data_IF_797831058194
#
_entry.id   IF_797831058194
#
_cell.length_a   1.000
_cell.length_b   1.000
_cell.length_c   1.000
_cell.angle_alpha   90.00
_cell.angle_beta   90.00
_cell.angle_gamma   90.00
#
_symmetry.space_group_name_H-M   'P 1'
#
loop_
_entity.id
_entity.type
_entity.pdbx_description
1 polymer ?
#
# COMPACT_ATOMS: atom_id res chain seq x y z
N UNK A 1 25.37 -4.47 -5.24
CA UNK A 1 23.76 -4.83 -4.45
C UNK A 1 23.27 -4.88 -5.94
N UNK A 2 22.44 -6.11 -6.07
CA UNK A 2 21.55 -6.28 -7.40
C UNK A 2 20.70 -5.32 -7.37
N UNK A 3 20.42 -4.63 -8.02
CA UNK A 3 19.18 -3.46 -8.34
C UNK A 3 18.37 -4.22 -8.73
N UNK A 4 17.61 -4.55 -7.78
CA UNK A 4 16.16 -5.04 -8.99
C UNK A 4 15.46 -4.54 -8.73
N UNK A 5 14.31 -4.50 -9.72
CA UNK A 5 13.04 -3.57 -10.19
C UNK A 5 11.57 -3.64 -9.35
N UNK A 6 11.07 -2.77 -8.14
CA UNK A 6 10.54 -3.07 -7.62
C UNK A 6 9.06 -2.39 -8.11
N UNK A 7 7.85 -3.37 -8.11
CA UNK A 7 6.69 -3.09 -8.23
C UNK A 7 6.04 -2.42 -7.01
N UNK A 8 5.01 -1.95 -6.83
CA UNK A 8 4.40 -2.18 -5.99
C UNK A 8 3.07 -3.36 -6.26
N UNK A 9 3.13 -3.76 -4.77
CA UNK A 9 2.07 -5.19 -4.44
C UNK A 9 0.81 -5.23 -5.26
N UNK A 10 0.16 -3.94 -4.87
CA UNK A 10 -0.92 -3.83 -5.51
C UNK A 10 -0.72 -3.72 -7.38
N UNK A 11 -0.49 -3.20 -7.49
CA UNK A 11 -0.45 -3.47 -8.96
C UNK A 11 0.46 -4.90 -9.44
N UNK A 12 1.23 -5.58 -9.03
CA UNK A 12 1.92 -6.83 -9.32
C UNK A 12 0.36 -7.88 -9.59
N UNK A 13 -0.66 -7.84 -8.53
CA UNK A 13 -1.68 -8.21 -7.99
C UNK A 13 -2.86 -8.31 -9.22
N UNK A 14 -2.81 -6.99 -9.52
CA UNK A 14 -3.79 -6.33 -10.73
C UNK A 14 -3.16 -6.91 -12.12
N UNK A 15 -2.02 -6.97 -12.24
CA UNK A 15 -1.32 -7.40 -13.94
C UNK A 15 -1.62 -8.98 -13.59
N UNK A 16 -1.23 -9.96 -12.85
CA UNK A 16 -1.15 -11.37 -12.88
C UNK A 16 -2.90 -11.66 -12.35
N UNK A 17 -4.05 -10.64 -12.47
CA UNK A 17 -5.32 -11.01 -12.46
C UNK A 17 -5.97 -10.23 -14.17
N UNK A 18 -5.10 -9.94 -15.01
CA UNK A 18 -5.54 -9.29 -16.13
C UNK A 18 -5.29 -8.05 -16.69
N UNK A 19 -4.82 -7.10 -15.39
CA UNK A 19 -5.04 -6.19 -16.10
C UNK A 19 -3.48 -5.51 -16.97
N UNK A 20 -3.70 -4.98 -18.08
CA UNK A 20 -3.04 -4.50 -18.72
C UNK A 20 -2.40 -3.02 -18.12
N UNK A 21 -1.26 -2.80 -18.17
CA UNK A 21 -0.65 -1.64 -17.22
C UNK A 21 0.95 -1.11 -18.07
N UNK A 22 0.40 0.07 -19.15
CA UNK A 22 1.44 0.22 -19.89
C UNK A 22 3.07 0.50 -19.49
N UNK A 23 3.02 1.12 -18.43
CA UNK A 23 4.31 0.81 -17.00
C UNK A 23 4.93 0.07 -16.65
N UNK A 24 3.86 -1.12 -17.20
CA UNK A 24 4.63 -2.68 -16.40
C UNK A 24 4.30 -3.31 -17.39
N UNK A 25 4.67 -3.57 -18.46
CA UNK A 25 4.74 -4.47 -19.89
C UNK A 25 4.89 -6.09 -19.21
N UNK A 26 3.37 -6.32 -19.71
CA UNK A 26 4.03 -8.05 -19.15
C UNK A 26 3.06 -9.06 -20.30
N UNK A 27 3.85 -9.75 -20.29
CA UNK A 27 4.46 -10.61 -21.35
C UNK A 27 2.81 -12.04 -20.77
N UNK A 28 2.07 -11.97 -21.10
CA UNK A 28 0.97 -13.15 -21.23
C UNK A 28 0.94 -14.56 -22.02
N UNK A 29 1.40 -15.68 -21.13
CA UNK A 29 1.62 -16.29 -21.67
C UNK A 29 0.39 -17.16 -22.60
N UNK A 30 0.33 -17.79 -23.12
CA UNK A 30 -0.89 -18.76 -23.84
C UNK A 30 -0.47 -19.97 -23.85
N UNK A 31 0.51 -20.58 -23.83
CA UNK A 31 0.69 -22.06 -23.94
C UNK A 31 1.52 -21.85 -22.73
N UNK A 32 1.22 -23.17 -21.90
CA UNK A 32 2.03 -23.62 -20.43
C UNK A 32 3.41 -23.62 -20.57
N UNK A 33 4.22 -23.28 -19.23
CA UNK A 33 5.28 -23.14 -18.90
C UNK A 33 6.11 -24.08 -18.18
N UNK A 34 7.01 -24.84 -18.19
CA UNK A 34 7.59 -25.49 -17.50
C UNK A 34 8.94 -25.70 -16.66
N UNK A 35 8.99 -25.25 -15.67
CA UNK A 35 9.50 -25.18 -14.80
C UNK A 35 10.29 -26.80 -14.55
N UNK A 36 11.50 -27.22 -15.63
CA UNK A 36 12.32 -28.59 -15.62
C UNK A 36 13.74 -28.02 -14.76
N UNK A 37 13.97 -28.60 -13.60
CA UNK A 37 15.23 -28.53 -12.50
C UNK A 37 15.96 -26.88 -12.83
N UNK A 38 15.12 -26.47 -12.48
CA UNK A 38 15.15 -25.02 -12.21
C UNK A 38 14.92 -23.81 -13.65
N UNK A 39 15.15 -24.67 -14.74
CA UNK A 39 15.24 -24.13 -16.17
C UNK A 39 13.77 -24.31 -16.95
N UNK A 40 13.31 -22.59 -17.63
CA UNK A 40 12.07 -22.77 -17.83
C UNK A 40 12.03 -23.33 -19.10
N UNK A 41 11.74 -24.26 -19.35
CA UNK A 41 10.99 -24.49 -20.91
C UNK A 41 9.96 -23.41 -21.43
N UNK A 42 9.84 -22.84 -22.46
CA UNK A 42 8.77 -22.21 -23.23
C UNK A 42 8.23 -22.92 -24.28
N UNK A 43 7.29 -22.98 -24.28
CA UNK A 43 7.06 -24.17 -25.32
C UNK A 43 6.33 -22.82 -26.85
N UNK A 44 5.90 -21.32 -26.30
CA UNK A 44 5.57 -20.81 -27.02
C UNK A 44 7.02 -20.66 -28.17
N UNK A 45 6.73 -21.57 -29.58
CA UNK A 45 8.00 -21.48 -30.60
C UNK A 45 7.42 -20.20 -31.39
N UNK A 46 9.30 -19.83 -30.93
CA UNK A 46 9.86 -18.50 -32.25
C UNK A 46 8.88 -17.28 -31.34
N UNK A 47 9.76 -16.08 -31.16
CA UNK A 47 9.56 -14.99 -31.24
C UNK A 47 8.63 -14.84 -32.86
N UNK A 48 7.24 -13.92 -32.62
CA UNK A 48 6.93 -13.56 -33.80
C UNK A 48 8.00 -12.60 -34.36
N UNK A 49 8.36 -12.52 -36.11
CA UNK A 49 9.53 -11.56 -36.07
C UNK A 49 8.42 -10.31 -36.16
N UNK A 50 8.04 -9.89 -35.44
CA UNK A 50 7.46 -8.60 -35.87
C UNK A 50 7.10 -7.91 -34.19
N UNK A 51 8.38 -8.14 -33.77
CA UNK A 51 8.97 -6.75 -32.73
C UNK A 51 9.65 -6.13 -33.21
N UNK A 52 9.13 -4.47 -33.74
CA UNK A 52 9.86 -3.96 -34.45
C UNK A 52 11.05 -3.50 -33.20
N UNK A 53 12.36 -3.88 -33.47
CA UNK A 53 13.22 -3.29 -32.44
C UNK A 53 13.59 -1.93 -32.64
N UNK A 54 13.04 -1.09 -32.89
CA UNK A 54 12.65 0.09 -33.45
C UNK A 54 12.29 1.28 -32.48
N UNK A 55 12.16 1.04 -31.29
CA UNK A 55 12.06 1.62 -30.14
C UNK A 55 12.89 0.66 -29.23
N UNK A 56 13.97 1.29 -28.70
CA UNK A 56 14.88 0.73 -27.57
C UNK A 56 13.90 0.99 -26.21
N UNK A 57 14.38 -0.10 -25.62
CA UNK A 57 13.49 -0.82 -24.35
C UNK A 57 14.14 0.36 -23.40
N UNK A 58 13.99 1.35 -23.10
CA UNK A 58 14.05 1.91 -22.35
C UNK A 58 15.16 1.34 -20.99
N UNK A 59 16.12 1.36 -21.28
CA UNK A 59 17.04 -0.27 -20.06
C UNK A 59 17.69 1.43 -18.96
N UNK A 60 16.94 2.37 -18.55
CA UNK A 60 16.19 2.84 -17.84
C UNK A 60 16.20 2.12 -16.45
N UNK A 61 17.07 1.36 -15.83
CA UNK A 61 16.32 0.47 -14.61
C UNK A 61 15.81 1.84 -13.76
N UNK A 62 14.22 1.45 -13.04
CA UNK A 62 13.54 2.43 -12.99
C UNK A 62 13.80 2.78 -11.16
N UNK A 63 14.88 3.81 -11.12
CA UNK A 63 14.15 4.47 -9.45
C UNK A 63 12.83 4.34 -9.51
N UNK A 64 12.98 4.48 -8.02
CA UNK A 64 11.38 4.77 -7.58
C UNK A 64 12.16 6.61 -7.57
N UNK A 65 12.48 7.03 -8.23
CA UNK A 65 12.17 8.30 -8.30
C UNK A 65 10.96 8.62 -7.93
N UNK A 66 10.52 9.07 -6.81
CA UNK A 66 9.56 10.05 -6.20
C UNK A 66 10.20 11.32 -7.24
N UNK A 67 9.05 11.49 -8.00
CA UNK A 67 9.87 12.72 -8.96
C UNK A 67 8.86 13.85 -7.81
N UNK A 68 9.56 14.16 -6.81
CA UNK A 68 9.59 15.48 -6.28
C UNK A 68 8.54 16.48 -7.12
N UNK A 69 7.47 16.42 -6.65
CA UNK A 69 6.77 17.13 -7.88
C UNK A 69 7.22 18.45 -8.16
N UNK A 70 8.27 18.85 -8.25
CA UNK A 70 8.69 20.17 -8.27
C UNK A 70 8.17 21.20 -9.03
N UNK A 71 7.26 22.19 -8.02
CA UNK A 71 6.96 23.12 -7.93
C UNK A 71 6.97 24.03 -9.50
N UNK A 72 5.78 24.26 -10.24
CA UNK A 72 4.41 25.08 -9.08
C UNK A 72 2.88 24.47 -9.86
N UNK A 73 2.33 24.27 -8.94
CA UNK A 73 1.10 24.09 -8.96
C UNK A 73 0.62 25.43 -8.03
N UNK A 74 0.47 26.83 -8.20
CA UNK A 74 -0.29 27.18 -7.83
C UNK A 74 -1.10 26.99 -6.65
N UNK A 75 -0.87 27.34 -5.48
CA UNK A 75 -2.36 27.06 -4.42
C UNK A 75 -3.05 27.30 -5.32
N UNK A 76 -4.31 27.02 -5.98
CA UNK A 76 -5.86 27.00 -6.19
C UNK A 76 -6.03 26.21 -4.82
N UNK A 77 -6.62 27.43 -3.85
CA UNK A 77 -7.78 27.57 -3.04
C UNK A 77 -8.28 26.42 -3.47
N UNK A 78 -8.74 24.96 -3.33
CA UNK A 78 -9.72 24.40 -3.36
C UNK A 78 -10.83 24.65 -2.46
N UNK A 79 -11.76 24.98 -3.36
CA UNK A 79 -13.21 25.08 -2.08
C UNK A 79 -13.34 24.16 -1.35
N UNK A 80 -14.55 24.35 -0.50
CA UNK A 80 -14.42 23.67 0.34
C UNK A 80 -15.19 22.03 -0.04
N UNK A 81 -16.35 22.68 -0.55
CA UNK A 81 -17.08 22.08 -1.56
C UNK A 81 -16.40 20.68 -2.48
N UNK A 82 -15.40 21.20 -2.72
CA UNK A 82 -14.33 19.90 -3.41
C UNK A 82 -13.89 19.17 -2.88
N UNK A 83 -12.76 20.23 -1.93
CA UNK A 83 -12.82 18.88 -0.46
C UNK A 83 -13.00 17.73 -0.23
N UNK A 84 -14.69 18.06 0.13
CA UNK A 84 -15.04 17.19 0.58
C UNK A 84 -15.39 16.31 -0.64
N UNK A 85 -16.03 16.54 -2.06
CA UNK A 85 -16.11 15.75 -2.74
C UNK A 85 -14.91 14.57 -3.15
N UNK A 86 -13.38 15.29 -3.03
CA UNK A 86 -12.75 14.50 -3.15
C UNK A 86 -12.33 13.63 -1.67
N UNK A 87 -12.34 14.15 -0.81
CA UNK A 87 -12.37 13.32 0.42
C UNK A 87 -13.70 11.71 0.05
N UNK A 88 -14.87 11.93 0.07
CA UNK A 88 -15.79 11.00 -0.45
C UNK A 88 -15.62 10.02 -1.23
N UNK A 89 -14.90 10.48 -2.05
CA UNK A 89 -14.69 10.04 -3.61
C UNK A 89 -13.44 8.93 -3.02
N UNK A 90 -12.40 9.63 -2.71
CA UNK A 90 -11.32 8.64 -2.09
C UNK A 90 -11.70 7.60 -1.17
N UNK A 91 -12.53 8.13 0.07
CA UNK A 91 -13.01 6.96 0.88
C UNK A 91 -13.45 5.62 -0.07
N UNK A 92 -14.20 6.46 -0.54
CA UNK A 92 -15.11 4.82 -1.85
C UNK A 92 -14.86 4.57 -2.26
N UNK A 93 -13.25 4.88 -2.94
CA UNK A 93 -11.88 4.48 -3.87
C UNK A 93 -11.09 3.42 -3.10
N UNK A 94 -10.37 3.63 -1.89
CA UNK A 94 -9.87 3.26 -0.73
C UNK A 94 -10.20 1.97 -0.27
N UNK A 95 -11.90 1.98 0.25
CA UNK A 95 -12.54 0.99 0.56
C UNK A 95 -12.89 -0.20 -1.22
N UNK A 96 -12.93 0.32 -1.54
CA UNK A 96 -13.08 -0.47 -3.02
C UNK A 96 -11.89 -0.97 -3.48
N UNK A 97 -10.99 -0.33 -3.41
CA UNK A 97 -9.62 -1.01 -3.67
C UNK A 97 -9.02 -2.59 -2.78
N UNK A 98 -9.33 -2.09 -1.29
CA UNK A 98 -8.94 -3.05 -0.21
C UNK A 98 -10.04 -4.56 -0.22
N UNK A 99 -11.38 -4.17 -0.40
CA UNK A 99 -12.47 -5.40 -1.33
C UNK A 99 -12.02 -6.03 -2.61
N UNK A 100 -11.68 -5.28 -3.28
CA UNK A 100 -11.13 -5.43 -4.31
C UNK A 100 -9.52 -6.57 -4.26
N UNK A 101 -8.30 -5.95 -3.59
CA UNK A 101 -7.64 -6.84 -3.40
C UNK A 101 -7.64 -7.91 -2.42
N UNK A 102 -8.67 -7.81 -1.39
CA UNK A 102 -8.76 -9.24 -0.43
C UNK A 102 -9.29 -10.62 -1.28
N UNK A 103 -10.91 -10.04 -2.66
CA UNK A 103 -10.79 -11.13 -3.42
C UNK A 103 -9.77 -11.59 -4.33
N UNK A 104 -9.30 -10.84 -4.86
CA UNK A 104 -7.79 -11.14 -5.72
C UNK A 104 -6.72 -11.86 -4.85
N UNK A 105 -6.57 -12.18 -3.62
CA UNK A 105 -6.01 -12.73 -2.51
C UNK A 105 -6.58 -14.64 -2.63
N UNK A 106 -7.71 -13.77 -2.54
CA UNK A 106 -8.50 -15.62 -2.59
C UNK A 106 -8.16 -15.91 -3.85
N UNK A 107 -7.94 -15.56 -4.94
CA UNK A 107 -7.25 -16.11 -6.17
C UNK A 107 -6.10 -16.64 -6.69
N UNK A 108 -5.05 -15.88 -6.26
CA UNK A 108 -3.81 -15.03 -6.60
C UNK A 108 -3.20 -15.14 -5.22
N UNK A 109 -2.02 -16.30 -4.81
CA UNK A 109 -1.73 -15.99 -3.80
C UNK A 109 -0.65 -14.96 -2.97
N UNK A 110 -0.64 -14.83 -2.10
CA UNK A 110 0.43 -13.52 -1.87
C UNK A 110 1.09 -13.93 -0.23
N UNK A 111 2.40 -13.70 -0.60
CA UNK A 111 3.42 -14.40 0.36
C UNK A 111 4.02 -12.84 0.99
N UNK A 112 3.88 -12.61 2.40
CA UNK A 112 5.00 -11.70 3.14
C UNK A 112 6.02 -12.15 3.60
N UNK A 113 7.04 -11.21 4.00
CA UNK A 113 8.32 -11.98 5.08
C UNK A 113 8.14 -11.40 6.16
N UNK A 114 8.00 -12.57 7.19
CA UNK A 114 7.38 -12.64 8.55
C UNK A 114 8.72 -11.21 9.77
N UNK A 115 9.40 -10.74 8.81
CA UNK A 115 10.49 -9.61 9.29
C UNK A 115 10.91 -8.32 9.07
N UNK A 116 10.37 -8.49 7.64
CA UNK A 116 10.24 -7.04 6.68
C UNK A 116 9.00 -6.90 5.83
N UNK A 117 8.73 -5.62 5.36
CA UNK A 117 7.92 -5.08 5.04
C UNK A 117 7.78 -5.55 3.21
N UNK A 118 8.47 -6.47 2.64
CA UNK A 118 8.59 -7.23 1.44
C UNK A 118 7.58 -8.33 1.01
N UNK A 119 6.74 -7.86 -0.09
CA UNK A 119 5.49 -8.83 -0.11
C UNK A 119 5.91 -9.25 -1.72
N UNK A 120 5.46 -10.67 -1.80
CA UNK A 120 6.20 -11.57 -3.39
C UNK A 120 4.48 -11.71 -3.33
N UNK A 121 3.81 -11.14 -4.77
CA UNK A 121 2.73 -11.73 -5.38
C UNK A 121 2.84 -13.22 -6.35
N UNK A 122 2.39 -14.35 -5.54
CA UNK A 122 2.61 -15.40 -6.57
C UNK A 122 3.15 -16.30 -5.42
N UNK A 123 3.12 -17.71 -5.69
CA UNK A 123 2.36 -19.14 -5.31
C UNK A 123 3.65 -19.23 -4.29
N UNK A 124 4.95 -18.98 -4.59
CA UNK A 124 6.53 -18.75 -3.60
C UNK A 124 6.91 -17.41 -4.08
N UNK A 125 7.85 -17.56 -2.47
CA UNK A 125 8.43 -15.98 -1.98
C UNK A 125 9.45 -16.29 -3.08
N UNK A 126 10.05 -15.26 -3.26
CA UNK A 126 11.57 -15.14 -3.92
C UNK A 126 12.81 -15.92 -3.11
N UNK A 127 13.23 -16.13 -3.81
CA UNK A 127 15.02 -16.54 -3.00
C UNK A 127 16.36 -15.08 -3.19
N UNK A 128 15.91 -14.30 -4.05
CA UNK A 128 17.20 -13.26 -3.59
C UNK A 128 17.66 -13.47 -1.97
N UNK A 129 18.54 -12.69 -1.65
CA UNK A 129 18.97 -12.58 0.02
C UNK A 129 19.10 -11.24 0.08
N UNK A 130 18.35 -10.12 0.18
CA UNK A 130 17.86 -9.07 0.09
C UNK A 130 17.21 -8.61 1.54
N UNK A 131 16.76 -9.23 2.12
CA UNK A 131 16.19 -9.10 3.26
C UNK A 131 17.34 -7.88 4.38
N UNK A 132 16.40 -7.37 4.86
CA UNK A 132 17.30 -6.13 5.76
C UNK A 132 16.98 -5.94 6.85
N UNK A 133 15.75 -7.38 7.52
CA UNK A 133 14.93 -7.43 9.14
C UNK A 133 16.38 -7.56 9.96
N UNK A 134 16.10 -7.01 11.45
CA UNK A 134 16.82 -7.53 12.44
C UNK A 134 17.37 -8.98 12.30
N UNK A 135 18.49 -9.03 12.81
CA UNK A 135 19.45 -10.60 12.25
C UNK A 135 19.31 -11.21 11.18
N UNK A 136 19.22 -10.53 9.60
CA UNK A 136 19.19 -10.61 8.52
C UNK A 136 20.29 -12.29 8.38
N UNK A 137 21.27 -11.17 9.06
CA UNK A 137 22.67 -11.92 8.75
C UNK A 137 23.50 -13.45 9.01
N UNK A 138 22.25 -14.04 10.42
CA UNK A 138 22.07 -15.28 10.44
C UNK A 138 21.00 -15.99 9.51
N UNK A 139 20.39 -14.98 9.32
CA UNK A 139 19.43 -15.81 7.64
C UNK A 139 19.79 -15.78 6.29
N UNK A 140 21.22 -15.23 6.08
CA UNK A 140 22.12 -14.91 5.13
C UNK A 140 21.03 -14.09 4.38
N UNK A 141 20.19 -13.23 4.43
CA UNK A 141 19.62 -12.11 4.29
C UNK A 141 18.09 -12.47 3.34
N UNK A 142 18.29 -13.88 3.82
CA UNK A 142 17.09 -14.65 3.55
C UNK A 142 15.85 -14.47 3.71
N UNK A 143 14.58 -14.11 3.08
CA UNK A 143 13.05 -14.40 3.53
C UNK A 143 12.35 -15.26 4.14
N UNK A 144 12.05 -14.97 5.21
CA UNK A 144 11.33 -16.37 5.94
C UNK A 144 9.34 -15.60 5.17
N UNK A 145 8.82 -16.48 4.00
CA UNK A 145 7.95 -16.46 3.57
C UNK A 145 6.47 -16.99 4.20
N UNK A 146 5.70 -16.19 4.61
CA UNK A 146 4.75 -16.89 4.81
C UNK A 146 3.00 -16.18 4.38
N UNK A 147 2.27 -17.07 3.96
CA UNK A 147 0.72 -16.33 3.73
C UNK A 147 0.77 -15.27 3.74
N UNK A 148 0.21 -13.68 2.81
CA UNK A 148 0.08 -12.68 3.51
C UNK A 148 -1.58 -12.42 3.78
N UNK A 149 -2.07 -11.22 4.48
CA UNK A 149 -2.83 -11.04 5.10
C UNK A 149 -3.33 -10.20 4.07
N UNK A 150 -4.86 -9.22 4.49
CA UNK A 150 -4.60 -7.73 3.26
C UNK A 150 -4.33 -6.54 4.44
N UNK A 151 -3.88 -6.91 5.81
CA UNK A 151 -3.06 -5.74 6.82
C UNK A 151 -1.23 -6.33 6.21
N UNK A 152 -0.88 -6.99 5.85
CA UNK A 152 0.45 -7.57 5.24
C UNK A 152 0.58 -6.87 3.87
N UNK A 153 -0.88 -7.10 3.05
CA UNK A 153 -0.60 -6.45 1.83
C UNK A 153 -0.78 -4.90 1.38
N UNK A 154 -1.45 -4.13 2.17
CA UNK A 154 -1.87 -3.30 2.75
C UNK A 154 -1.78 -2.56 4.39
N UNK A 155 -0.58 -2.16 4.48
CA UNK A 155 -0.62 -1.78 6.03
C UNK A 155 -0.87 -0.84 6.79
N UNK A 156 -1.78 -0.92 7.38
CA UNK A 156 -2.44 0.16 8.06
C UNK A 156 -1.53 1.18 8.67
N UNK A 157 -1.45 2.37 8.31
CA UNK A 157 -0.80 3.44 9.50
C UNK A 157 -1.61 3.81 10.18
N UNK A 158 -1.56 3.07 11.56
CA UNK A 158 -2.88 3.91 12.47
C UNK A 158 -2.14 6.02 12.53
N UNK A 159 -3.06 6.19 13.11
CA UNK A 159 -2.84 8.00 13.59
C UNK A 159 -3.97 8.50 14.73
N UNK A 160 -3.57 8.72 15.41
CA UNK A 160 -4.74 9.71 16.81
C UNK A 160 -6.06 10.40 15.85
N UNK A 161 -6.77 9.36 15.78
CA UNK A 161 -8.51 10.75 15.53
C UNK A 161 -8.54 12.13 16.14
N UNK A 162 -8.94 13.12 15.33
CA UNK A 162 -9.24 14.02 15.76
C UNK A 162 -10.91 14.50 15.86
N UNK A 163 -11.64 13.80 16.68
CA UNK A 163 -12.81 13.99 17.02
C UNK A 163 -14.26 15.40 16.69
N UNK A 164 -13.42 16.50 16.65
CA UNK A 164 -14.33 18.04 16.28
C UNK A 164 -13.60 19.02 15.17
N UNK A 165 -14.52 19.61 14.68
CA UNK A 165 -13.59 20.91 14.07
C UNK A 165 -13.52 21.48 15.11
N UNK A 166 -14.13 22.22 16.55
CA UNK A 166 -13.66 22.71 17.51
C UNK A 166 -12.32 22.53 17.73
N UNK A 167 -11.55 21.36 17.62
CA UNK A 167 -10.15 20.77 18.45
C UNK A 167 -9.44 20.58 17.20
N UNK A 168 -9.67 21.40 15.79
CA UNK A 168 -9.35 21.82 14.40
C UNK A 168 -8.44 22.97 15.01
N UNK A 169 -6.69 22.80 15.24
CA UNK A 169 -6.75 24.16 15.89
C UNK A 169 -5.80 23.75 17.66
N UNK A 170 -6.29 23.17 18.25
CA UNK A 170 -5.89 22.81 19.63
C UNK A 170 -4.71 21.31 19.60
N UNK A 171 -3.49 21.32 20.08
CA UNK A 171 -2.33 20.79 19.68
C UNK A 171 -3.05 19.24 20.71
N UNK A 172 -2.57 17.86 19.93
CA UNK A 172 -2.80 16.78 20.44
C UNK A 172 -1.59 17.18 21.99
N UNK A 173 -1.78 16.46 23.50
CA UNK A 173 -0.92 16.47 23.67
C UNK A 173 -0.62 14.92 25.00
N UNK A 174 0.74 14.92 24.62
CA UNK A 174 1.16 13.66 24.88
C UNK A 174 0.42 12.77 26.44
N UNK A 175 -0.01 13.70 27.51
CA UNK A 175 -0.30 13.13 28.27
C UNK A 175 -1.61 12.43 28.56
N UNK A 176 -2.37 13.24 27.37
CA UNK A 176 -3.91 12.66 27.41
C UNK A 176 -3.62 11.44 26.30
N UNK A 177 -2.55 11.07 25.70
CA UNK A 177 -2.84 9.95 24.78
C UNK A 177 -3.60 9.20 24.70
N UNK A 178 -4.21 8.19 25.96
CA UNK A 178 -4.88 7.54 26.46
C UNK A 178 -5.85 7.28 25.72
N UNK A 179 -6.96 8.82 25.85
CA UNK A 179 -7.96 9.07 25.84
C UNK A 179 -8.05 9.19 23.92
N UNK A 180 -7.20 9.76 23.55
CA UNK A 180 -7.56 10.08 22.14
C UNK A 180 -7.41 8.54 21.12
N UNK A 181 -8.58 8.32 20.46
CA UNK A 181 -8.89 7.17 19.62
C UNK A 181 -7.90 7.07 18.79
N UNK A 182 -7.99 6.21 17.70
CA UNK A 182 -6.87 6.16 16.69
C UNK A 182 -7.80 5.62 15.19
N UNK A 183 -7.45 6.33 13.86
CA UNK A 183 -7.70 5.45 12.88
C UNK A 183 -6.29 5.32 11.75
N UNK A 184 -6.91 4.25 10.19
CA UNK A 184 -6.14 4.32 9.75
C UNK A 184 -5.73 5.74 8.93
N UNK A 185 -4.29 5.84 8.73
CA UNK A 185 -4.14 7.35 8.32
C UNK A 185 -4.49 7.90 7.02
N UNK A 186 -5.32 6.95 5.67
CA UNK A 186 -5.65 7.35 5.06
C UNK A 186 -7.01 7.67 5.03
N UNK A 187 -8.26 6.62 6.19
CA UNK A 187 -9.38 6.93 7.08
C UNK A 187 -9.26 8.67 7.43
N UNK A 188 -8.43 8.51 8.29
CA UNK A 188 -8.25 10.20 8.99
C UNK A 188 -7.97 11.16 8.06
N UNK A 189 -7.34 10.63 7.17
CA UNK A 189 -6.92 12.24 6.02
C UNK A 189 -8.54 12.80 5.08
N UNK A 190 -9.48 11.48 4.51
CA UNK A 190 -10.68 11.81 4.13
C UNK A 190 -11.61 11.99 5.26
N UNK A 191 -11.93 11.79 6.41
CA UNK A 191 -12.51 12.08 7.39
C UNK A 191 -12.43 13.52 7.94
N UNK A 192 -11.36 13.83 7.68
CA UNK A 192 -10.60 15.60 8.19
C UNK A 192 -11.23 16.19 7.16
N UNK A 193 -11.17 14.98 5.48
CA UNK A 193 -11.80 16.35 4.41
C UNK A 193 -13.27 16.63 4.32
N UNK A 194 -13.80 15.86 5.65
CA UNK A 194 -15.77 15.68 5.42
C UNK A 194 -16.22 14.46 4.70
N UNK A 195 -15.50 13.32 4.62
CA UNK A 195 -16.00 12.39 3.93
C UNK A 195 -16.88 11.52 5.65
N UNK A 196 -18.14 11.11 5.17
CA UNK A 196 -18.66 10.75 6.72
C UNK A 196 -17.64 8.81 6.86
N UNK A 197 -17.64 8.87 8.17
CA UNK A 197 -17.16 7.82 8.95
C UNK A 197 -18.34 6.74 9.13
N UNK A 198 -17.23 5.94 8.55
CA UNK A 198 -18.27 4.35 8.78
C UNK A 198 -18.10 3.50 10.42
N UNK A 199 -19.41 3.35 10.85
CA UNK A 199 -19.33 2.39 12.10
C UNK A 199 -18.83 1.60 12.43
N UNK A 200 -17.74 0.95 11.52
CA UNK A 200 -16.80 0.13 12.14
C UNK A 200 -15.73 0.55 12.64
N UNK A 201 -15.25 1.74 12.44
CA UNK A 201 -14.36 2.33 12.92
C UNK A 201 -14.70 2.98 14.38
N UNK A 202 -15.82 2.79 14.73
CA UNK A 202 -16.15 3.37 16.51
C UNK A 202 -15.39 2.81 17.33
N UNK A 203 -15.13 1.46 17.18
CA UNK A 203 -14.50 1.34 18.25
C UNK A 203 -13.04 1.26 18.41
N UNK A 204 -12.59 1.76 17.52
CA UNK A 204 -10.67 2.97 17.22
C UNK A 204 -10.89 4.14 17.39
N UNK A 205 -11.89 4.75 16.91
CA UNK A 205 -12.39 6.13 17.79
C UNK A 205 -12.32 6.87 18.71
N UNK A 206 -13.03 5.72 19.78
CA UNK A 206 -12.89 6.35 21.48
C UNK A 206 -13.72 7.21 22.03
N UNK A 207 -15.46 6.84 21.03
CA UNK A 207 -16.56 8.00 20.64
C UNK A 207 -17.18 8.20 21.91
N UNK A 208 -16.77 7.03 22.82
CA UNK A 208 -17.70 7.18 23.95
C UNK A 208 -16.60 7.71 25.00
N UNK A 209 -15.10 8.14 24.69
CA UNK A 209 -14.21 8.53 25.66
C UNK A 209 -14.17 9.89 25.70
N UNK A 210 -15.12 10.50 26.42
CA UNK A 210 -14.82 12.07 26.78
C UNK A 210 -13.04 12.76 27.18
N UNK A 211 -12.50 13.33 26.03
CA UNK A 211 -11.21 14.06 26.22
C UNK A 211 -10.99 15.33 27.59
N UNK A 212 -9.88 14.95 28.66
CA UNK A 212 -10.35 16.14 29.26
C UNK A 212 -9.77 17.50 29.02
N UNK A 213 -10.26 18.38 29.22
CA UNK A 213 -9.75 19.84 28.98
C UNK A 213 -8.04 20.08 29.31
N UNK A 214 -7.77 20.85 29.10
CA UNK A 214 -6.34 21.74 29.23
C UNK A 214 -6.32 21.52 31.03
N UNK A 215 -7.52 22.56 31.49
CA UNK A 215 -7.48 22.73 32.91
C UNK A 215 -7.89 21.35 33.70
N UNK A 216 -8.39 20.37 33.10
CA UNK A 216 -8.63 19.12 33.73
C UNK A 216 -7.24 17.93 33.75
N UNK A 217 -6.50 18.53 32.64
CA UNK A 217 -5.12 18.08 31.87
C UNK A 217 -4.90 17.38 33.97
N UNK A 218 -4.29 18.39 34.79
CA UNK A 218 -3.40 18.09 35.93
C UNK A 218 -4.57 17.56 37.39
N UNK A 219 -5.23 16.40 36.71
CA UNK A 219 -6.26 16.08 37.70
C UNK A 219 -6.10 14.96 37.02
N UNK A 220 -5.65 14.45 35.75
CA UNK A 220 -5.42 13.02 35.40
C UNK A 220 -4.26 12.00 35.52
N UNK A 221 -5.13 11.14 35.89
CA UNK A 221 -3.99 10.10 37.06
C UNK A 221 -3.37 8.90 35.55
#
# INVERSE_FOLDING_TARGET
MLLVDRIPAIVELCVQAGVDIPEYPTRRRTYPVYCVAGRIIDFEKRFPKEISLDKDIDERGFPYNKKRLNQDTNAMEMRCDDIQAVAVRGMKAWKKMCIGATKLMEKYAVQTCGYCPEVQVGPKGHRVRNCQAYKHQMRDGQHAWQEATINDFIPPVYVYHIQDQQQQGKPLVKELKRYYGMLPAVVELFSQGGAPLEKNYAHTMRVDVVVPEMDEEKWVV
#
